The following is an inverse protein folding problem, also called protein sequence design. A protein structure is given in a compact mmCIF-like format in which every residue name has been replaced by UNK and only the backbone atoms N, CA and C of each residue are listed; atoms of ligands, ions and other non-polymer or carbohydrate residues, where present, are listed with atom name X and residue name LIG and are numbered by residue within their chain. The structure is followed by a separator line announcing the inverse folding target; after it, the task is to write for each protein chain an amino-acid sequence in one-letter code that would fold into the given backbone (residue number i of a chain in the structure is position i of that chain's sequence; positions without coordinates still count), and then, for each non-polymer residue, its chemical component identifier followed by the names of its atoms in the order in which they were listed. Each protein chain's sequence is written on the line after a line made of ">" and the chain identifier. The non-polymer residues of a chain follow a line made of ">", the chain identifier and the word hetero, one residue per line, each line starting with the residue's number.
data_IF_347082867269
#
_entry.id   IF_347082867269
#
_cell.length_a   1.000
_cell.length_b   1.000
_cell.length_c   1.000
_cell.angle_alpha   90.00
_cell.angle_beta   90.00
_cell.angle_gamma   90.00
#
_symmetry.space_group_name_H-M   'P 1'
#
loop_
_entity.id
_entity.type
_entity.pdbx_description
1 polymer ?
#
# COMPACT_ATOMS: atom_id res chain seq x y z
N UNK A 1 -25.72 5.71 -3.10
CA UNK A 1 -24.72 4.95 -4.31
C UNK A 1 -23.92 6.43 -4.10
N UNK A 2 -22.97 5.63 -4.37
CA UNK A 2 -21.46 6.58 -4.06
C UNK A 2 -21.91 7.70 -5.86
N UNK A 3 -21.29 8.91 -5.83
CA UNK A 3 -21.51 10.21 -7.07
C UNK A 3 -20.07 9.22 -8.15
N UNK A 4 -20.46 9.80 -9.54
CA UNK A 4 -19.36 9.29 -10.33
C UNK A 4 -18.01 10.00 -9.91
N UNK A 5 -17.98 11.31 -8.99
CA UNK A 5 -16.81 12.36 -8.62
C UNK A 5 -16.36 11.22 -7.79
N UNK A 6 -17.31 10.67 -6.65
CA UNK A 6 -16.42 10.33 -5.65
C UNK A 6 -15.60 8.74 -6.00
N UNK A 7 -16.54 8.09 -6.79
CA UNK A 7 -15.72 6.50 -7.46
C UNK A 7 -14.49 7.32 -8.35
N UNK A 8 -14.20 8.56 -9.34
CA UNK A 8 -12.96 9.12 -9.60
C UNK A 8 -11.85 9.25 -8.81
N UNK A 9 -12.39 9.76 -7.57
CA UNK A 9 -11.73 10.62 -6.10
C UNK A 9 -11.09 9.01 -5.66
N UNK A 10 -11.67 8.28 -4.97
CA UNK A 10 -11.73 6.73 -4.88
C UNK A 10 -10.66 6.24 -5.31
N UNK A 11 -10.51 5.75 -7.00
CA UNK A 11 -9.76 5.68 -7.64
C UNK A 11 -8.34 6.31 -8.11
N UNK A 12 -8.35 7.15 -7.99
CA UNK A 12 -7.00 8.60 -7.89
C UNK A 12 -6.09 8.29 -6.49
N UNK A 13 -6.84 8.01 -5.58
CA UNK A 13 -6.24 7.45 -4.33
C UNK A 13 -5.81 6.55 -3.98
N UNK A 14 -6.84 5.21 -4.49
CA UNK A 14 -5.52 3.60 -4.72
C UNK A 14 -4.64 3.82 -6.01
N UNK A 15 -4.54 4.39 -6.89
CA UNK A 15 -3.58 4.68 -7.93
C UNK A 15 -2.40 4.92 -6.89
N UNK A 16 -2.42 6.29 -6.32
CA UNK A 16 -1.52 7.16 -5.82
C UNK A 16 -0.74 5.98 -4.57
N UNK A 17 -1.55 5.23 -4.01
CA UNK A 17 -1.15 4.39 -2.87
C UNK A 17 -0.64 3.09 -3.43
N UNK A 18 -1.00 2.47 -4.85
CA UNK A 18 -0.12 1.46 -5.23
C UNK A 18 1.28 2.26 -5.79
N UNK A 19 1.36 2.89 -6.27
CA UNK A 19 2.29 3.69 -7.05
C UNK A 19 3.40 3.85 -5.85
N UNK A 20 3.02 4.06 -4.51
CA UNK A 20 3.89 4.71 -3.54
C UNK A 20 4.40 3.13 -3.12
N UNK A 21 3.37 2.23 -2.95
CA UNK A 21 4.05 0.92 -2.34
C UNK A 21 5.04 -0.08 -3.77
N UNK A 22 4.53 0.62 -4.93
CA UNK A 22 5.71 0.03 -6.00
C UNK A 22 6.94 0.53 -6.08
N UNK A 23 7.13 2.17 -5.77
CA UNK A 23 8.40 2.99 -5.28
C UNK A 23 8.76 1.99 -4.51
N UNK A 24 8.50 1.50 -3.42
CA UNK A 24 8.90 1.01 -2.04
C UNK A 24 9.74 -0.02 -2.55
N UNK A 25 9.19 -0.76 -3.21
CA UNK A 25 9.43 -2.06 -3.82
C UNK A 25 10.56 -2.38 -4.78
N UNK A 26 10.43 -1.18 -5.77
CA UNK A 26 11.62 -1.09 -6.23
C UNK A 26 12.70 -0.13 -5.39
N UNK A 27 12.67 0.10 -4.64
CA UNK A 27 14.21 0.44 -3.50
C UNK A 27 14.42 -1.03 -3.10
N UNK A 28 13.90 -1.91 -3.29
CA UNK A 28 14.54 -3.38 -2.70
C UNK A 28 14.91 -4.16 -3.73
N UNK A 29 15.17 -3.37 -5.25
CA UNK A 29 15.01 -4.32 -6.90
C UNK A 29 14.11 -5.17 -6.84
N UNK A 30 12.86 -5.21 -6.46
CA UNK A 30 11.86 -5.33 -7.29
C UNK A 30 10.85 -4.79 -8.47
N UNK A 31 10.13 -5.32 -9.34
CA UNK A 31 9.92 -4.67 -10.57
C UNK A 31 8.14 -4.00 -10.19
N UNK A 32 7.62 -4.70 -8.59
CA UNK A 32 6.59 -3.91 -8.14
C UNK A 32 5.89 -4.55 -6.74
N UNK A 33 5.09 -4.05 -6.18
CA UNK A 33 5.04 -4.31 -4.93
C UNK A 33 4.30 -5.73 -5.26
N UNK A 34 3.86 -6.63 -6.57
CA UNK A 34 2.67 -7.58 -6.33
C UNK A 34 4.04 -8.69 -6.66
N UNK A 35 5.19 -8.72 -7.39
CA UNK A 35 6.24 -9.06 -7.35
C UNK A 35 6.87 -9.23 -6.42
N UNK A 36 6.95 -8.28 -5.13
CA UNK A 36 7.81 -8.60 -4.08
C UNK A 36 6.77 -9.32 -3.12
N UNK A 37 5.28 -9.31 -3.34
CA UNK A 37 4.79 -10.34 -2.19
C UNK A 37 4.68 -11.47 -2.82
N UNK A 38 5.09 -12.29 -3.86
CA UNK A 38 4.80 -13.28 -4.34
C UNK A 38 5.83 -14.10 -3.63
N UNK A 39 7.40 -13.95 -3.07
CA UNK A 39 8.00 -14.54 -2.40
C UNK A 39 7.70 -14.50 -0.68
N UNK A 40 6.66 -13.99 -0.30
CA UNK A 40 6.62 -13.70 0.91
C UNK A 40 7.06 -15.27 1.35
N UNK A 41 6.47 -16.54 0.61
CA UNK A 41 6.49 -17.71 1.28
C UNK A 41 7.44 -19.00 0.58
N UNK A 42 8.73 -17.87 -0.13
CA UNK A 42 9.95 -18.67 -0.71
C UNK A 42 10.70 -19.31 0.26
N UNK A 43 10.69 -20.74 -0.34
CA UNK A 43 11.63 -21.61 1.17
C UNK A 43 13.23 -21.99 0.37
N UNK A 44 13.65 -21.15 -0.82
CA UNK A 44 14.92 -21.69 -1.26
C UNK A 44 15.39 -20.49 -1.15
N UNK A 45 15.45 -19.62 -0.76
CA UNK A 45 15.85 -18.13 -0.75
C UNK A 45 15.51 -17.35 0.22
N UNK A 46 16.13 -17.61 1.61
CA UNK A 46 15.73 -16.98 2.89
C UNK A 46 15.67 -15.29 2.82
N UNK A 47 16.45 -14.90 2.06
CA UNK A 47 16.31 -13.32 2.37
C UNK A 47 14.81 -12.45 1.01
N UNK A 48 14.70 -13.35 0.31
CA UNK A 48 13.46 -13.10 -0.62
C UNK A 48 12.08 -13.26 -0.29
N UNK A 49 11.93 -14.53 0.98
CA UNK A 49 11.15 -14.38 1.74
C UNK A 49 10.89 -13.49 2.64
N UNK A 50 11.84 -13.19 3.51
CA UNK A 50 11.95 -12.24 4.54
C UNK A 50 11.50 -10.80 3.81
N UNK A 51 12.10 -10.33 2.31
CA UNK A 51 11.14 -9.26 2.19
C UNK A 51 9.57 -9.23 1.84
N UNK A 52 9.41 -10.44 0.82
CA UNK A 52 8.31 -10.52 0.41
C UNK A 52 7.29 -10.76 1.46
N UNK A 53 7.64 -11.00 2.67
CA UNK A 53 7.18 -11.47 3.83
C UNK A 53 6.44 -9.65 4.92
N UNK A 54 7.46 -9.05 4.73
CA UNK A 54 7.97 -7.95 5.20
C UNK A 54 7.01 -6.65 4.06
N UNK A 55 7.45 -6.50 2.89
CA UNK A 55 6.41 -5.85 1.59
C UNK A 55 4.97 -6.47 1.79
N UNK A 56 4.48 -7.33 1.93
CA UNK A 56 3.49 -8.51 1.96
C UNK A 56 2.19 -7.84 2.91
N UNK A 57 3.25 -8.02 4.60
CA UNK A 57 2.28 -7.03 5.60
C UNK A 57 2.12 -5.66 5.25
N UNK A 58 3.38 -4.93 5.19
CA UNK A 58 2.83 -3.59 5.02
C UNK A 58 2.03 -3.24 3.92
N UNK A 59 2.04 -3.52 2.48
CA UNK A 59 0.88 -3.54 1.61
C UNK A 59 -0.30 -3.98 2.36
N UNK A 60 -1.13 -5.07 3.51
CA UNK A 60 -2.24 -5.02 3.26
C UNK A 60 -2.22 -3.98 4.93
N UNK A 61 -1.49 -3.05 5.28
CA UNK A 61 -1.24 -2.35 6.52
C UNK A 61 -2.03 -0.69 5.61
N UNK A 62 -1.25 -0.31 4.57
CA UNK A 62 -1.11 0.84 3.45
C UNK A 62 -3.22 0.44 2.97
N UNK A 63 -3.29 -0.55 2.64
CA UNK A 63 -4.62 -0.55 1.88
C UNK A 63 -5.69 -0.39 3.18
N UNK A 64 -5.57 -1.20 3.93
CA UNK A 64 -6.70 -1.20 5.23
C UNK A 64 -6.81 0.62 5.84
N UNK A 65 -5.37 1.32 5.84
CA UNK A 65 -5.27 2.63 5.64
C UNK A 65 -6.22 3.25 5.03
N UNK A 66 -6.31 3.28 3.72
CA UNK A 66 -6.18 3.79 2.50
C UNK A 66 -8.24 3.29 3.02
N UNK A 67 -8.26 1.94 2.92
CA UNK A 67 -10.03 1.54 2.83
C UNK A 67 -11.01 2.56 4.47
N UNK A 68 -9.67 2.70 4.86
CA UNK A 68 -10.39 3.27 6.46
C UNK A 68 -10.65 4.57 6.22
N UNK A 69 -9.83 5.26 5.41
CA UNK A 69 -9.89 7.03 5.26
C UNK A 69 -11.16 7.08 4.11
N UNK A 70 -11.38 6.54 2.86
CA UNK A 70 -12.49 6.99 2.23
C UNK A 70 -13.50 6.46 2.48
N UNK A 71 -13.88 5.62 3.57
CA UNK A 71 -15.19 5.03 3.76
C UNK A 71 -15.19 5.82 4.96
N UNK A 72 -14.75 6.77 5.70
CA UNK A 72 -14.82 7.84 6.65
C UNK A 72 -15.85 8.84 6.24
N UNK A 73 -15.19 9.10 4.73
CA UNK A 73 -15.53 10.39 4.51
C UNK A 73 -17.44 9.77 4.07
N UNK A 74 -17.75 8.94 3.42
CA UNK A 74 -18.70 8.48 2.57
C UNK A 74 -19.87 8.23 3.96
N UNK A 75 -19.48 7.86 5.01
CA UNK A 75 -20.34 7.57 6.04
C UNK A 75 -20.58 8.98 7.42
N UNK A 76 -19.68 10.11 7.26
CA UNK A 76 -19.46 10.98 8.42
C UNK A 76 -19.64 12.13 7.71
N UNK A 77 -19.64 12.55 6.36
CA UNK A 77 -20.36 14.14 5.98
C UNK A 77 -18.60 14.49 5.97
N UNK A 78 -17.67 14.04 6.55
CA UNK A 78 -16.32 14.24 6.38
C UNK A 78 -15.73 15.26 5.22
N UNK A 79 -15.17 16.13 4.96
CA UNK A 79 -14.54 16.46 3.83
C UNK A 79 -13.69 15.49 2.93
N UNK A 80 -13.69 15.52 1.98
CA UNK A 80 -13.32 14.08 1.14
C UNK A 80 -11.45 14.38 1.52
N UNK A 81 -10.73 13.25 1.94
CA UNK A 81 -9.08 14.04 1.99
C UNK A 81 -8.24 13.93 0.55
N UNK A 82 -7.49 14.95 0.43
CA UNK A 82 -7.06 14.86 -0.52
C UNK A 82 -5.68 13.59 -0.89
N UNK A 83 -5.21 13.31 -2.38
CA UNK A 83 -4.29 12.24 -2.24
C UNK A 83 -3.36 12.28 -1.14
N UNK A 84 -2.73 13.54 -1.00
CA UNK A 84 -1.91 13.70 -0.11
C UNK A 84 -2.08 12.98 1.17
N UNK A 85 -3.17 13.92 1.48
CA UNK A 85 -3.50 13.00 3.27
C UNK A 85 -3.42 11.85 3.28
N UNK A 86 -4.31 11.07 1.89
CA UNK A 86 -4.36 9.75 2.18
C UNK A 86 -2.79 8.68 2.17
N UNK A 87 -2.00 9.45 1.55
CA UNK A 87 -0.31 8.62 1.14
C UNK A 87 -0.01 9.12 2.85
N UNK A 88 -0.10 10.43 3.39
CA UNK A 88 0.84 10.62 4.48
C UNK A 88 -0.29 9.98 5.90
N UNK A 89 -1.28 9.02 5.76
CA UNK A 89 -1.61 8.56 6.54
C UNK A 89 -0.93 6.91 6.58
N UNK A 90 -0.45 6.59 5.29
CA UNK A 90 0.22 5.32 5.46
C UNK A 90 1.07 4.97 6.35
N UNK A 91 0.99 3.68 6.84
CA UNK A 91 1.66 3.28 7.77
C UNK A 91 3.34 3.68 7.22
N UNK A 92 4.44 3.70 8.00
CA UNK A 92 5.82 4.29 8.01
C UNK A 92 6.30 2.86 6.68
N UNK A 93 7.26 2.84 6.25
CA UNK A 93 8.14 2.26 5.15
C UNK A 93 8.37 1.32 5.88
N UNK A 94 9.18 -0.15 5.89
CA UNK A 94 9.49 -1.22 6.46
C UNK A 94 10.81 -0.70 6.21
N UNK A 95 11.80 -1.01 7.31
CA UNK A 95 13.19 -1.72 6.75
C UNK A 95 13.45 -2.64 6.28
N UNK A 96 14.39 -2.65 5.30
CA UNK A 96 14.58 -4.21 4.84
C UNK A 96 15.56 -5.11 5.69
N UNK A 97 15.34 -6.16 5.41
CA UNK A 97 15.50 -7.19 6.59
C UNK A 97 16.75 -7.45 5.86
N UNK A 98 17.54 -8.07 6.76
CA UNK A 98 18.99 -8.43 6.30
C UNK A 98 18.80 -9.88 7.02
N UNK A 99 19.17 -11.41 6.34
CA UNK A 99 19.08 -12.09 6.64
C UNK A 99 20.65 -13.07 6.49
N UNK A 100 20.94 -13.19 7.59
CA UNK A 100 22.50 -13.80 8.40
C UNK A 100 22.91 -15.57 7.67
#
# INVERSE_FOLDING_TARGET
>A
MLSRADKLHAERCERSVQRHMDTVAQSWSYDDMRAACTYADEPAVPQFQAEGAALRAWRSLCWAACYQMLNQTIAAGTPRPSVEEVIAALPPVPSRPEVS
#
